data_IF_981283461600
#
_entry.id   IF_981283461600
#
_cell.length_a   1.000
_cell.length_b   1.000
_cell.length_c   1.000
_cell.angle_alpha   90.00
_cell.angle_beta   90.00
_cell.angle_gamma   90.00
#
_symmetry.space_group_name_H-M   'P 1'
#
loop_
_entity.id
_entity.type
_entity.pdbx_description
1 polymer ?
#
# COMPACT_ATOMS: atom_id res chain seq x y z
N UNK A 1 -1.35 1.89 -23.72
CA UNK A 1 -1.01 0.70 -22.37
C UNK A 1 0.28 1.24 -22.15
N UNK A 2 0.78 1.97 -21.24
CA UNK A 2 1.95 2.10 -20.51
C UNK A 2 2.41 0.86 -20.00
N UNK A 3 3.55 1.37 -19.44
CA UNK A 3 4.57 0.41 -18.55
C UNK A 3 4.80 0.57 -17.66
N UNK A 4 4.06 -0.75 -16.81
CA UNK A 4 3.95 -0.46 -15.68
C UNK A 4 5.40 -0.91 -15.10
N UNK A 5 5.89 0.29 -14.04
CA UNK A 5 7.09 0.04 -13.19
C UNK A 5 6.74 -0.67 -11.95
N UNK A 6 6.83 -2.02 -11.93
CA UNK A 6 6.77 -2.36 -10.24
C UNK A 6 8.30 -2.20 -9.41
N UNK A 7 7.90 -1.65 -8.13
CA UNK A 7 8.88 -1.46 -7.50
C UNK A 7 9.05 -2.46 -6.33
N UNK A 8 10.04 -3.61 -6.23
CA UNK A 8 9.80 -4.30 -5.46
C UNK A 8 10.69 -3.80 -4.21
N UNK A 9 9.51 -3.97 -2.89
CA UNK A 9 9.57 -3.26 -1.56
C UNK A 9 9.85 -4.66 -0.80
N UNK A 10 10.95 -4.40 0.07
CA UNK A 10 11.77 -5.45 1.01
C UNK A 10 10.55 -5.93 1.89
N UNK A 11 10.45 -6.24 2.63
CA UNK A 11 9.97 -7.26 4.05
C UNK A 11 8.73 -7.41 3.72
N UNK A 12 7.75 -6.60 4.92
CA UNK A 12 6.21 -7.11 5.06
C UNK A 12 5.59 -5.66 4.18
N UNK A 13 4.95 -6.21 3.34
CA UNK A 13 4.54 -5.48 2.11
C UNK A 13 2.64 -5.21 2.24
N UNK A 14 2.31 -4.25 1.31
CA UNK A 14 0.92 -4.19 1.02
C UNK A 14 0.64 -4.86 -0.32
N UNK A 15 0.30 -5.65 -0.76
CA UNK A 15 0.11 -5.55 -2.67
C UNK A 15 -1.61 -5.55 -2.68
N UNK A 16 -1.69 -5.27 -4.00
CA UNK A 16 -2.83 -5.15 -4.88
C UNK A 16 -3.26 -6.58 -5.04
N UNK A 17 -4.57 -6.36 -4.66
CA UNK A 17 -5.24 -7.77 -4.57
C UNK A 17 -5.12 -8.61 -6.05
N UNK A 18 -6.03 -8.13 -6.71
CA UNK A 18 -5.89 -8.06 -8.34
C UNK A 18 -4.72 -8.52 -9.30
N UNK A 19 -3.58 -8.08 -9.21
CA UNK A 19 -2.35 -7.76 -10.07
C UNK A 19 -1.06 -8.08 -8.78
N UNK A 20 -1.19 -8.34 -7.84
CA UNK A 20 0.17 -8.83 -6.61
C UNK A 20 1.00 -7.43 -6.61
N UNK A 21 0.69 -6.64 -7.22
CA UNK A 21 1.80 -5.51 -7.00
C UNK A 21 2.08 -4.50 -6.02
N UNK A 22 3.42 -4.65 -5.55
CA UNK A 22 3.44 -3.82 -4.33
C UNK A 22 3.05 -2.71 -4.22
N UNK A 23 2.24 -2.16 -3.13
CA UNK A 23 1.82 -0.93 -3.19
C UNK A 23 2.41 -0.06 -2.02
N UNK A 24 2.62 -0.64 -0.91
CA UNK A 24 3.26 0.13 0.32
C UNK A 24 3.98 -1.03 1.28
N UNK A 25 4.97 -0.41 1.95
CA UNK A 25 5.63 -1.20 3.07
C UNK A 25 4.53 -0.93 4.82
N UNK A 26 4.92 -2.34 5.17
CA UNK A 26 4.10 -2.28 6.48
C UNK A 26 4.78 -0.99 7.22
N UNK A 27 5.98 -0.84 7.18
CA UNK A 27 7.10 0.20 7.80
C UNK A 27 6.37 1.29 7.62
N UNK A 28 6.07 1.87 6.48
CA UNK A 28 5.68 3.18 6.07
C UNK A 28 4.20 3.37 7.06
N UNK A 29 3.40 2.91 7.37
CA UNK A 29 2.03 3.32 8.22
C UNK A 29 2.25 4.04 9.03
N UNK A 30 1.60 5.27 8.93
CA UNK A 30 1.56 6.31 9.81
C UNK A 30 0.33 6.45 10.42
N UNK A 31 -0.72 5.95 10.51
CA UNK A 31 -1.89 5.18 11.07
C UNK A 31 -2.65 3.94 10.80
N UNK A 32 -3.33 3.40 11.55
CA UNK A 32 -4.15 1.87 11.13
C UNK A 32 -5.55 2.24 12.02
N UNK A 33 -5.81 3.40 12.23
CA UNK A 33 -6.83 3.67 13.03
C UNK A 33 -7.72 4.52 12.05
N UNK A 34 -6.87 5.10 10.78
CA UNK A 34 -7.55 5.75 9.98
C UNK A 34 -8.70 5.71 9.35
N UNK A 35 -10.11 6.85 9.56
CA UNK A 35 -10.67 6.07 8.92
C UNK A 35 -11.80 6.57 7.58
N UNK A 36 -11.76 6.14 6.37
CA UNK A 36 -12.30 6.58 5.33
C UNK A 36 -13.93 6.79 5.82
N UNK A 37 -14.40 7.31 4.84
CA UNK A 37 -15.86 7.47 4.46
C UNK A 37 -16.55 6.09 4.34
N UNK A 38 -15.57 5.08 3.88
CA UNK A 38 -16.22 3.72 3.60
C UNK A 38 -16.06 2.83 4.33
N UNK A 39 -15.04 2.95 5.29
CA UNK A 39 -15.01 2.16 6.65
C UNK A 39 -13.16 2.57 7.14
N UNK A 40 -12.57 1.26 6.85
CA UNK A 40 -10.92 1.72 8.00
C UNK A 40 -10.09 1.40 6.94
N UNK A 41 -9.55 2.32 6.80
CA UNK A 41 -8.18 2.49 5.91
C UNK A 41 -6.88 2.74 7.21
N UNK A 42 -5.72 2.77 5.98
CA UNK A 42 -4.97 2.57 6.57
C UNK A 42 -3.76 4.01 5.79
N UNK A 43 -3.83 5.18 6.64
CA UNK A 43 -2.46 5.87 6.33
C UNK A 43 -1.32 5.48 6.07
N UNK A 44 -0.59 5.85 4.79
CA UNK A 44 0.84 5.71 4.85
C UNK A 44 1.23 7.40 4.07
N UNK A 45 2.30 6.75 4.66
CA UNK A 45 3.47 8.48 5.05
C UNK A 45 4.12 8.32 3.49
N UNK A 46 4.86 7.26 2.90
CA UNK A 46 5.29 7.12 1.10
C UNK A 46 4.63 6.08 1.10
N UNK A 47 4.18 6.28 -0.16
CA UNK A 47 4.05 4.91 -1.74
C UNK A 47 5.21 4.72 -2.32
#
# INVERSE_FOLDING_TARGET
MGRVFVVHLEGRVYSCKFCKTHLASCADILSKLFHSRHGKAYLFGKV
#
